data_IF_090438308884
#
_entry.id   IF_090438308884
#
_cell.length_a   1.000
_cell.length_b   1.000
_cell.length_c   1.000
_cell.angle_alpha   90.00
_cell.angle_beta   90.00
_cell.angle_gamma   90.00
#
_symmetry.space_group_name_H-M   'P 1'
#
loop_
_entity.id
_entity.type
_entity.pdbx_description
1 polymer ?
#
# COMPACT_ATOMS: atom_id res chain seq x y z
N UNK A 1 -10.73 -19.10 0.20
CA UNK A 1 -10.29 -18.38 0.18
C UNK A 1 -9.09 -17.43 0.04
N UNK A 2 -8.35 -17.24 -0.73
CA UNK A 2 -7.19 -16.83 -0.57
C UNK A 2 -6.38 -15.32 -0.53
N UNK A 3 -5.14 -15.18 -0.38
CA UNK A 3 -4.57 -13.82 -0.42
C UNK A 3 -3.17 -14.16 -1.12
N UNK A 4 -3.03 -13.31 -1.84
CA UNK A 4 -1.57 -13.16 -2.59
C UNK A 4 -0.86 -11.85 -2.53
N UNK A 5 0.70 -12.23 -1.01
CA UNK A 5 1.30 -11.53 -1.58
C UNK A 5 2.21 -10.92 -2.60
N UNK A 6 1.57 -9.91 -3.22
CA UNK A 6 2.09 -9.18 -4.68
C UNK A 6 3.88 -9.31 -4.77
N UNK A 7 4.36 -8.44 -3.49
CA UNK A 7 5.55 -8.19 -3.13
C UNK A 7 6.44 -9.36 -2.96
N UNK A 8 5.59 -10.76 -2.31
CA UNK A 8 6.68 -11.49 -2.37
C UNK A 8 6.35 -12.63 -2.90
N UNK A 9 5.25 -12.55 -3.70
CA UNK A 9 5.15 -13.55 -4.64
C UNK A 9 4.48 -15.05 -3.92
N UNK A 10 3.89 -15.18 -3.11
CA UNK A 10 3.69 -15.82 -2.24
C UNK A 10 1.84 -15.89 -2.03
N UNK A 11 1.46 -17.20 -2.61
CA UNK A 11 -0.67 -16.99 -2.64
C UNK A 11 -0.51 -17.98 -1.49
N UNK A 12 -1.33 -17.35 -0.45
CA UNK A 12 -2.12 -18.37 0.87
C UNK A 12 -3.33 -18.69 0.86
N UNK A 13 -3.54 -19.96 0.59
CA UNK A 13 -4.64 -20.60 0.42
C UNK A 13 -5.33 -20.46 1.98
N UNK A 14 -6.81 -20.56 1.89
CA UNK A 14 -7.54 -19.83 3.10
C UNK A 14 -9.10 -20.94 3.27
N UNK A 15 -8.68 -21.74 4.54
CA UNK A 15 -10.22 -22.61 4.34
C UNK A 15 -11.22 -21.57 4.85
N UNK A 16 -11.45 -20.72 5.38
CA UNK A 16 -12.81 -20.41 5.94
C UNK A 16 -12.13 -18.46 5.51
N UNK A 17 -13.09 -17.37 5.59
CA UNK A 17 -13.00 -16.03 5.11
C UNK A 17 -13.23 -15.48 6.97
N UNK A 18 -12.18 -14.49 7.24
CA UNK A 18 -11.95 -13.70 8.14
C UNK A 18 -12.31 -12.01 7.92
N UNK A 19 -11.42 -11.08 9.15
CA UNK A 19 -11.65 -9.97 8.59
C UNK A 19 -10.97 -9.21 7.36
N UNK A 20 -11.02 -8.36 6.49
CA UNK A 20 -10.12 -8.14 5.27
C UNK A 20 -9.33 -6.74 5.89
N UNK A 21 -7.80 -6.64 6.41
CA UNK A 21 -7.09 -5.89 6.88
C UNK A 21 -6.66 -5.09 5.10
N UNK A 22 -6.63 -3.54 5.74
CA UNK A 22 -5.74 -2.82 4.79
C UNK A 22 -4.30 -3.22 4.86
N UNK A 23 -3.69 -3.72 3.26
CA UNK A 23 -2.44 -4.32 3.23
C UNK A 23 -2.04 -4.21 1.79
N UNK A 24 -1.20 -2.96 1.41
CA UNK A 24 -0.99 -2.68 0.17
C UNK A 24 -0.32 -3.85 -0.82
N UNK A 25 0.47 -4.63 -0.08
CA UNK A 25 0.80 -5.79 -0.69
C UNK A 25 0.41 -6.86 -1.10
N UNK A 26 -1.05 -7.21 -1.04
CA UNK A 26 -1.46 -7.46 -0.79
C UNK A 26 -3.36 -8.14 -1.70
N UNK A 27 -3.24 -9.03 -2.66
CA UNK A 27 -5.01 -9.06 -3.00
C UNK A 27 -5.39 -10.58 -3.03
N UNK A 28 -6.48 -10.26 -2.31
CA UNK A 28 -7.13 -10.91 -2.09
C UNK A 28 -8.69 -11.54 -2.52
N UNK A 29 -9.28 -12.75 -2.39
CA UNK A 29 -10.08 -13.16 -3.49
C UNK A 29 -10.75 -14.30 -2.25
N UNK A 30 -12.55 -14.62 -2.52
CA UNK A 30 -13.25 -15.14 -2.12
C UNK A 30 -13.74 -16.35 -2.46
N UNK A 31 -14.27 -17.13 -3.08
CA UNK A 31 -15.16 -17.96 -3.39
C UNK A 31 -16.57 -17.73 -3.10
N UNK A 32 -17.04 -17.83 -4.60
CA UNK A 32 -18.85 -17.41 -4.15
C UNK A 32 -19.29 -17.94 -2.99
N UNK A 33 -18.85 -19.54 -3.07
CA UNK A 33 -19.70 -20.73 -1.46
C UNK A 33 -19.26 -19.69 -0.13
N UNK A 34 -18.41 -19.18 -0.10
CA UNK A 34 -17.90 -18.54 1.23
C UNK A 34 -18.34 -17.15 1.42
N UNK A 35 -18.89 -16.91 3.07
CA UNK A 35 -18.97 -16.08 3.36
C UNK A 35 -18.07 -14.63 2.60
N UNK A 36 -18.69 -13.12 2.60
CA UNK A 36 -18.40 -11.95 2.32
C UNK A 36 -17.75 -11.61 3.43
N UNK A 37 -16.46 -11.47 3.44
CA UNK A 37 -15.28 -11.20 4.17
C UNK A 37 -15.71 -9.53 5.07
N UNK A 38 -15.80 -9.13 6.40
CA UNK A 38 -15.75 -7.65 6.96
C UNK A 38 -14.61 -6.92 6.87
N UNK A 39 -15.04 -5.85 6.57
CA UNK A 39 -13.89 -5.17 7.11
C UNK A 39 -13.28 -4.72 8.48
N UNK A 40 -11.77 -5.12 8.26
CA UNK A 40 -11.41 -4.82 9.95
C UNK A 40 -11.41 -3.24 10.62
N UNK A 41 -12.01 -3.20 12.16
CA UNK A 41 -12.13 -2.08 12.02
C UNK A 41 -10.78 -1.51 12.97
N UNK A 42 -9.61 -2.75 12.96
CA UNK A 42 -8.26 -1.99 13.13
C UNK A 42 -7.42 -0.67 12.72
N UNK A 43 -6.82 0.16 13.75
CA UNK A 43 -6.07 1.40 13.46
C UNK A 43 -5.65 0.37 12.17
N UNK A 44 -5.46 1.99 11.17
CA UNK A 44 -4.54 2.18 9.77
C UNK A 44 -3.45 2.55 10.37
N UNK A 45 -2.08 2.55 9.58
CA UNK A 45 -1.04 3.54 9.50
C UNK A 45 -0.41 3.06 8.63
N UNK A 46 0.63 3.84 8.31
CA UNK A 46 1.76 3.53 7.45
C UNK A 46 2.39 2.97 8.18
N UNK A 47 3.09 2.13 7.41
CA UNK A 47 4.84 1.21 6.72
C UNK A 47 5.26 1.81 6.56
N UNK A 48 6.36 2.70 6.70
CA UNK A 48 7.59 3.13 6.58
C UNK A 48 8.79 2.37 5.65
N UNK A 49 8.93 2.64 4.14
CA UNK A 49 10.28 2.52 3.81
C UNK A 49 11.31 3.05 3.32
N UNK A 50 12.72 3.78 4.01
CA UNK A 50 13.77 4.43 4.20
C UNK A 50 14.31 4.60 3.07
N UNK A 51 14.90 4.94 2.07
CA UNK A 51 15.80 5.00 0.78
C UNK A 51 15.35 3.66 0.40
N UNK A 52 13.71 3.83 0.01
CA UNK A 52 12.95 2.75 -1.04
C UNK A 52 12.15 3.65 -1.92
N UNK A 53 11.69 3.20 -2.48
CA UNK A 53 10.59 3.61 -3.31
C UNK A 53 9.34 2.60 -4.25
N UNK A 54 8.46 2.89 -4.39
CA UNK A 54 7.77 1.93 -5.32
C UNK A 54 7.96 1.96 -6.72
N UNK A 55 7.68 1.59 -7.59
CA UNK A 55 8.14 1.46 -9.16
C UNK A 55 6.71 1.97 -9.77
N UNK A 56 6.59 2.61 -10.98
CA UNK A 56 5.57 3.51 -11.82
C UNK A 56 5.32 4.79 -11.36
N UNK A 57 4.20 5.44 -11.44
CA UNK A 57 3.99 6.45 -12.01
C UNK A 57 2.95 6.89 -10.96
N UNK A 58 2.09 5.56 -10.34
CA UNK A 58 1.11 5.67 -9.34
C UNK A 58 -0.24 6.14 -10.27
N UNK A 59 -0.95 6.48 -9.43
CA UNK A 59 -2.45 6.93 -10.31
C UNK A 59 -2.25 8.37 -9.86
N UNK A 60 -1.73 9.38 -8.81
CA UNK A 60 -0.86 10.92 -9.34
C UNK A 60 0.04 10.80 -9.01
N UNK A 61 0.10 12.00 -9.11
CA UNK A 61 1.73 12.40 -9.38
C UNK A 61 2.14 13.74 -8.45
N UNK A 62 2.01 14.90 -7.77
CA UNK A 62 1.80 15.90 -7.15
C UNK A 62 3.59 16.24 -6.45
N UNK A 63 3.70 17.47 -6.13
CA UNK A 63 4.63 18.16 -5.88
C UNK A 63 4.20 18.57 -4.19
N UNK A 64 5.02 17.71 -3.51
CA UNK A 64 5.40 17.92 -1.25
C UNK A 64 6.94 18.42 -1.19
N UNK A 65 6.67 19.58 -0.07
CA UNK A 65 8.04 19.34 0.65
C UNK A 65 8.59 18.47 1.95
N UNK A 66 7.46 17.52 1.77
CA UNK A 66 7.95 16.62 2.80
C UNK A 66 7.45 14.91 2.59
N UNK A 67 7.99 14.19 3.28
CA UNK A 67 7.70 12.53 3.16
C UNK A 67 6.32 12.70 3.67
N UNK A 68 6.40 13.23 4.99
CA UNK A 68 5.21 13.39 5.54
C UNK A 68 3.99 14.48 4.96
N UNK A 69 4.39 15.09 4.34
CA UNK A 69 3.05 16.30 3.34
C UNK A 69 2.71 14.94 2.28
N UNK A 70 3.18 14.54 1.57
CA UNK A 70 3.37 13.63 0.58
C UNK A 70 2.19 12.08 1.29
N UNK A 71 2.55 11.55 2.76
CA UNK A 71 1.87 10.88 3.04
C UNK A 71 0.27 11.35 3.86
N UNK A 72 0.29 12.91 4.24
CA UNK A 72 -0.89 13.22 4.35
C UNK A 72 -2.21 13.41 3.08
N UNK A 73 -1.36 13.81 2.00
CA UNK A 73 -1.55 13.58 0.64
C UNK A 73 -2.19 12.02 0.77
N UNK A 74 -1.61 11.14 0.52
CA UNK A 74 -2.29 9.72 0.33
C UNK A 74 -3.61 9.41 1.46
N UNK A 75 -3.15 10.04 2.87
CA UNK A 75 -3.77 9.26 3.69
C UNK A 75 -5.21 9.71 3.53
N UNK A 76 -5.69 11.25 3.05
CA UNK A 76 -6.73 11.72 3.12
C UNK A 76 -7.35 11.00 1.25
N UNK A 77 -6.79 10.46 0.81
CA UNK A 77 -7.48 9.82 -0.42
C UNK A 77 -8.18 7.69 0.45
N UNK A 78 -9.11 7.90 0.00
CA UNK A 78 -9.52 6.57 0.38
C UNK A 78 -8.92 5.30 -0.81
N UNK A 79 -8.73 5.44 -2.07
CA UNK A 79 -8.25 5.00 -3.16
C UNK A 79 -6.72 4.90 -3.15
N UNK A 80 -5.43 5.75 -2.20
CA UNK A 80 -4.12 5.42 -1.72
C UNK A 80 -3.87 4.36 -1.07
N UNK A 81 -3.12 3.36 -1.46
CA UNK A 81 -2.79 2.34 -0.58
C UNK A 81 -1.21 2.81 -0.48
N UNK A 82 -0.31 3.54 -0.95
CA UNK A 82 1.06 3.75 -0.65
C UNK A 82 1.34 4.78 -1.81
N UNK A 83 2.39 5.33 -1.05
CA UNK A 83 3.19 6.51 -1.53
C UNK A 83 4.65 6.56 -1.83
N UNK A 84 5.51 7.40 -2.56
CA UNK A 84 6.59 7.58 -2.91
C UNK A 84 6.93 8.96 -3.01
N UNK A 85 8.12 9.48 -2.12
CA UNK A 85 8.35 10.95 -2.04
C UNK A 85 9.90 10.67 -2.36
N UNK A 86 10.31 11.49 -3.03
CA UNK A 86 12.07 11.41 -4.15
C UNK A 86 12.27 13.14 -3.51
N UNK A 87 13.10 13.46 -2.51
CA UNK A 87 13.01 14.80 -1.69
C UNK A 87 13.54 16.01 -3.32
N UNK A 88 14.94 15.43 -3.40
CA UNK A 88 15.87 16.11 -4.77
C UNK A 88 14.54 16.42 -5.72
N UNK A 89 13.51 15.95 -5.63
CA UNK A 89 12.32 16.49 -7.23
C UNK A 89 11.13 17.13 -6.08
N UNK A 90 10.76 17.35 -5.19
CA UNK A 90 9.86 17.32 -4.17
C UNK A 90 8.90 16.28 -5.09
N UNK A 91 8.93 15.20 -5.55
CA UNK A 91 8.03 14.95 -6.35
C UNK A 91 7.79 13.30 -4.97
N UNK A 92 6.22 13.44 -5.30
CA UNK A 92 5.18 12.81 -4.42
C UNK A 92 4.61 12.13 -5.57
N UNK A 93 4.72 10.70 -5.17
CA UNK A 93 3.60 10.00 -6.25
C UNK A 93 3.29 8.81 -5.39
N UNK A 94 1.76 9.00 -5.59
CA UNK A 94 0.69 8.26 -5.33
C UNK A 94 0.07 6.60 -5.92
N UNK A 95 -0.13 5.94 -5.13
CA UNK A 95 -0.79 4.04 -5.55
C UNK A 95 -1.88 3.98 -4.94
N UNK A 96 -2.58 3.37 -6.14
CA UNK A 96 -3.48 2.28 -5.31
C UNK A 96 -3.18 0.97 -5.57
N UNK A 97 -2.13 0.41 -6.20
CA UNK A 97 -1.91 -0.83 -6.02
C UNK A 97 -0.31 -0.36 -6.18
N UNK A 98 0.66 -0.91 -5.65
CA UNK A 98 1.66 -0.85 -5.73
C UNK A 98 2.76 -1.58 -6.14
N UNK A 99 3.79 -2.01 -6.50
CA UNK A 99 4.57 -2.67 -7.02
C UNK A 99 5.54 -3.17 -5.96
N UNK A 100 6.27 -4.00 -5.60
CA UNK A 100 7.54 -4.73 -4.63
C UNK A 100 8.69 -3.45 -5.15
N UNK A 101 8.69 -2.74 -3.38
CA UNK A 101 9.87 -1.47 -3.94
C UNK A 101 10.87 -1.90 -3.90
N UNK A 102 12.16 -0.79 -4.17
CA UNK A 102 12.76 -1.37 -4.54
C UNK A 102 14.32 -0.23 -4.10
N UNK A 103 15.25 -0.58 -3.91
CA UNK A 103 16.16 0.87 -3.37
C UNK A 103 16.45 1.79 -3.83
N UNK A 104 16.14 3.23 -3.47
CA UNK A 104 16.17 4.51 -4.53
C UNK A 104 16.55 5.52 -3.39
N UNK A 105 18.09 6.07 -3.69
CA UNK A 105 18.22 6.80 -2.48
C UNK A 105 17.78 7.93 -2.86
N UNK A 106 17.67 8.94 -1.40
CA UNK A 106 16.71 10.13 -1.69
C UNK A 106 15.33 9.75 -1.55
N UNK A 107 14.77 8.44 -2.05
CA UNK A 107 12.95 8.47 -1.68
C UNK A 107 12.95 7.83 -1.00
N UNK A 108 11.78 8.36 -0.01
CA UNK A 108 11.13 7.33 1.42
C UNK A 108 9.72 7.16 0.56
N UNK A 109 8.86 6.09 1.13
CA UNK A 109 7.87 5.57 0.45
C UNK A 109 7.02 5.05 2.22
N UNK A 110 5.78 4.92 1.62
CA UNK A 110 4.88 4.34 2.91
C UNK A 110 3.84 3.93 2.43
N UNK A 111 3.20 2.88 3.16
CA UNK A 111 1.87 1.86 2.68
C UNK A 111 1.26 1.38 3.78
N UNK A 112 -0.29 1.87 3.69
CA UNK A 112 -1.13 1.57 4.26
C UNK A 112 -1.10 0.29 5.20
N UNK A 113 -1.22 0.78 6.34
CA UNK A 113 -1.29 -0.77 7.37
C UNK A 113 -2.42 -1.52 7.76
N UNK A 114 -2.88 -2.40 8.44
CA UNK A 114 -3.74 -3.05 9.25
C UNK A 114 -3.10 -4.08 9.88
N UNK A 115 -3.02 -4.45 11.13
CA UNK A 115 -2.69 -5.32 11.61
C UNK A 115 -3.39 -5.95 13.04
#
# INVERSE_FOLDING_TARGET
>A
AYTFDAWNRKCFLKGATGQLLANARATSGVLSSLTTPTSSGANMYFEYFNNKAFPGDGFRVLSAQSRDECGSECWDLNQCAAFSFTASQRRCVLFDQPGEYSSSRGSNSGAKRQD
#
